data_IF_287635726888
#
_entry.id   IF_287635726888
#
_cell.length_a   1.000
_cell.length_b   1.000
_cell.length_c   1.000
_cell.angle_alpha   90.00
_cell.angle_beta   90.00
_cell.angle_gamma   90.00
#
_symmetry.space_group_name_H-M   'P 1'
#
loop_
_entity.id
_entity.type
_entity.pdbx_description
1 polymer ?
#
# COMPACT_ATOMS: atom_id res chain seq x y z
N UNK A 1 -9.10 -21.83 -9.47
CA UNK A 1 -8.66 -20.49 -8.91
C UNK A 1 -9.44 -19.79 -10.21
N UNK A 2 -10.05 -18.56 -9.88
CA UNK A 2 -10.23 -17.21 -10.44
C UNK A 2 -9.59 -17.00 -11.33
N UNK A 3 -10.14 -16.74 -12.75
CA UNK A 3 -9.48 -15.76 -13.90
C UNK A 3 -8.25 -14.85 -12.95
N UNK A 4 -9.26 -13.85 -12.47
CA UNK A 4 -8.61 -12.58 -11.94
C UNK A 4 -7.97 -13.01 -11.11
N UNK A 5 -7.52 -14.25 -10.51
CA UNK A 5 -6.19 -14.42 -9.24
C UNK A 5 -5.36 -14.89 -10.33
N UNK A 6 -5.38 -15.32 -11.42
CA UNK A 6 -4.21 -15.90 -12.13
C UNK A 6 -3.94 -14.10 -13.44
N UNK A 7 -4.44 -13.38 -13.17
CA UNK A 7 -4.32 -12.45 -13.77
C UNK A 7 -3.63 -11.43 -13.24
N UNK A 8 -3.79 -11.45 -11.65
CA UNK A 8 -2.85 -10.69 -10.48
C UNK A 8 -1.59 -11.73 -10.05
N UNK A 9 -2.03 -12.63 -10.21
CA UNK A 9 -0.39 -13.42 -10.04
C UNK A 9 0.42 -13.11 -10.84
N UNK A 10 -0.17 -12.92 -12.17
CA UNK A 10 1.05 -12.97 -13.47
C UNK A 10 1.53 -11.34 -12.93
N UNK A 11 0.50 -10.35 -12.21
CA UNK A 11 0.92 -9.01 -12.89
C UNK A 11 1.78 -8.55 -11.36
N UNK A 12 1.59 -9.27 -10.23
CA UNK A 12 2.38 -9.07 -9.55
C UNK A 12 4.10 -9.48 -9.47
N UNK A 13 4.53 -10.25 -10.29
CA UNK A 13 5.62 -11.58 -11.04
C UNK A 13 5.96 -10.72 -12.01
N UNK A 14 5.33 -9.80 -13.06
CA UNK A 14 6.26 -9.12 -14.14
C UNK A 14 6.39 -7.33 -13.42
N UNK A 15 8.33 -7.63 -13.61
CA UNK A 15 8.52 -6.06 -12.93
C UNK A 15 8.36 -5.23 -14.49
N UNK A 16 7.61 -4.44 -14.64
CA UNK A 16 7.65 -3.32 -16.28
C UNK A 16 8.92 -2.62 -15.64
N UNK A 17 9.48 -2.16 -14.63
CA UNK A 17 10.11 -1.16 -14.24
C UNK A 17 11.69 -2.06 -14.35
N UNK A 18 11.89 -3.19 -14.49
CA UNK A 18 13.25 -3.85 -14.21
C UNK A 18 13.77 -3.69 -16.06
N UNK A 19 13.56 -3.24 -16.85
CA UNK A 19 14.56 -3.12 -18.04
C UNK A 19 15.62 -2.60 -18.00
N UNK A 20 16.86 -2.65 -18.44
CA UNK A 20 18.15 -2.51 -18.74
C UNK A 20 17.94 -0.79 -19.18
N UNK A 21 17.26 0.48 -19.03
CA UNK A 21 17.55 1.61 -19.22
C UNK A 21 18.96 1.88 -19.60
N UNK A 22 20.30 1.58 -20.39
CA UNK A 22 21.06 2.04 -20.04
C UNK A 22 21.19 3.24 -20.73
N UNK A 23 20.28 3.74 -21.13
CA UNK A 23 20.27 5.49 -21.38
C UNK A 23 20.09 6.22 -20.26
N UNK A 24 20.67 6.22 -19.94
CA UNK A 24 20.65 7.90 -18.69
C UNK A 24 19.43 9.02 -19.06
N UNK A 25 18.74 8.78 -20.30
CA UNK A 25 18.07 10.09 -20.79
C UNK A 25 17.17 9.81 -21.50
N UNK A 26 16.42 8.45 -20.51
CA UNK A 26 15.09 7.76 -20.73
C UNK A 26 14.05 7.93 -19.34
N UNK A 27 13.11 8.81 -20.19
CA UNK A 27 11.71 9.57 -18.94
C UNK A 27 11.24 8.10 -18.50
N UNK A 28 11.39 7.84 -16.89
CA UNK A 28 10.65 6.58 -16.43
C UNK A 28 9.46 6.46 -15.97
N UNK A 29 8.66 6.04 -17.15
CA UNK A 29 7.06 6.07 -17.17
C UNK A 29 6.61 5.11 -15.94
N UNK A 30 6.00 6.48 -15.08
CA UNK A 30 5.56 5.64 -13.67
C UNK A 30 3.73 4.83 -13.68
N UNK A 31 3.11 4.53 -15.09
CA UNK A 31 1.69 4.41 -14.75
C UNK A 31 1.98 3.22 -16.30
N UNK A 32 1.64 2.13 -15.71
CA UNK A 32 0.72 1.37 -17.39
C UNK A 32 -0.55 0.65 -16.48
N UNK A 33 -0.90 0.50 -17.73
CA UNK A 33 -1.99 -0.03 -17.97
C UNK A 33 -2.02 -1.06 -18.91
N UNK A 34 -3.22 -2.63 -18.38
CA UNK A 34 -3.26 -3.64 -19.41
C UNK A 34 -4.64 -3.61 -19.04
N UNK A 35 -5.63 -4.43 -20.46
CA UNK A 35 -6.55 -4.80 -20.26
C UNK A 35 -6.61 -6.44 -21.08
N UNK A 36 -7.66 -7.43 -19.97
CA UNK A 36 -7.44 -8.66 -20.44
C UNK A 36 -8.97 -9.27 -21.14
N UNK A 37 -9.28 -9.36 -21.87
CA UNK A 37 -10.29 -10.70 -21.88
C UNK A 37 -10.47 -11.70 -21.12
N UNK A 38 -11.42 -11.61 -20.12
CA UNK A 38 -11.75 -12.63 -19.38
C UNK A 38 -12.84 -13.60 -20.42
N UNK A 39 -12.60 -14.45 -21.21
CA UNK A 39 -14.05 -15.51 -21.48
C UNK A 39 -14.12 -16.19 -20.68
N UNK A 40 -15.61 -16.21 -20.24
CA UNK A 40 -16.54 -17.19 -19.45
C UNK A 40 -17.59 -17.73 -20.40
N UNK A 41 -18.14 -19.03 -19.71
CA UNK A 41 -18.87 -19.82 -20.51
C UNK A 41 -20.43 -19.10 -20.89
N UNK A 42 -20.61 -18.12 -20.33
CA UNK A 42 -21.96 -17.01 -20.37
C UNK A 42 -21.70 -15.68 -20.91
N UNK A 43 -20.53 -15.12 -20.73
CA UNK A 43 -20.22 -13.69 -21.01
C UNK A 43 -18.96 -13.14 -21.77
N UNK A 44 -18.73 -12.65 -22.23
CA UNK A 44 -17.18 -11.61 -22.79
C UNK A 44 -17.19 -10.34 -21.59
N UNK A 45 -16.18 -10.77 -21.07
CA UNK A 45 -15.68 -9.97 -19.56
C UNK A 45 -14.46 -9.38 -20.15
N UNK A 46 -14.37 -8.09 -19.57
CA UNK A 46 -12.84 -7.31 -19.37
C UNK A 46 -12.17 -7.29 -18.07
N UNK A 47 -11.23 -7.14 -17.79
CA UNK A 47 -10.46 -7.14 -16.82
C UNK A 47 -9.51 -5.92 -17.15
N UNK A 48 -9.30 -4.40 -16.65
CA UNK A 48 -8.64 -3.71 -16.66
C UNK A 48 -7.86 -3.93 -15.24
N UNK A 49 -6.35 -4.14 -15.64
CA UNK A 49 -4.84 -3.28 -14.47
C UNK A 49 -4.33 -2.09 -14.42
N UNK A 50 -4.67 -1.31 -13.64
CA UNK A 50 -3.43 -0.27 -13.25
C UNK A 50 -2.40 -0.64 -12.54
N UNK A 51 -1.12 -0.60 -13.39
CA UNK A 51 -0.06 -0.46 -12.58
C UNK A 51 0.92 1.01 -12.58
N UNK A 52 0.90 1.57 -10.93
CA UNK A 52 1.33 3.02 -10.96
C UNK A 52 2.21 2.24 -9.61
N UNK A 53 3.48 3.48 -9.94
CA UNK A 53 4.66 3.59 -9.00
C UNK A 53 4.34 4.56 -8.06
N UNK A 54 4.73 4.14 -7.12
CA UNK A 54 4.16 4.81 -5.35
C UNK A 54 4.45 6.03 -5.30
N UNK A 55 5.67 6.68 -6.06
CA UNK A 55 6.17 7.98 -5.91
C UNK A 55 5.28 8.97 -6.66
N UNK A 56 4.44 7.86 -7.44
CA UNK A 56 3.35 9.04 -7.95
C UNK A 56 1.95 9.25 -7.41
N UNK A 57 1.69 7.71 -6.84
CA UNK A 57 0.59 7.36 -6.49
C UNK A 57 0.46 6.84 -5.56
N UNK A 58 -0.04 6.82 -4.18
CA UNK A 58 -0.42 6.21 -3.14
C UNK A 58 -1.11 5.92 -2.85
N UNK A 59 -1.87 4.56 -1.98
CA UNK A 59 -3.16 4.30 -1.67
C UNK A 59 -4.19 4.68 -1.82
N UNK A 60 -4.20 6.53 -1.39
CA UNK A 60 -5.74 6.92 -0.92
C UNK A 60 -5.69 7.63 -2.54
N UNK A 61 -4.91 7.81 -3.47
CA UNK A 61 -4.94 8.20 -5.12
C UNK A 61 -5.53 7.03 -5.81
N UNK A 62 -4.84 5.93 -5.68
CA UNK A 62 -5.11 4.79 -6.09
C UNK A 62 -6.70 4.34 -6.19
N UNK A 63 -7.03 4.48 -5.17
CA UNK A 63 -8.41 3.93 -4.79
C UNK A 63 -9.52 5.02 -5.46
N UNK A 64 -9.03 6.31 -5.18
CA UNK A 64 -9.91 7.60 -6.36
C UNK A 64 -9.81 7.02 -7.65
N UNK A 65 -8.38 6.72 -8.10
CA UNK A 65 -8.21 6.79 -10.10
C UNK A 65 -9.42 5.93 -10.58
N UNK A 66 -9.61 4.31 -10.21
CA UNK A 66 -11.02 4.22 -10.98
C UNK A 66 -12.33 5.21 -11.09
N UNK A 67 -12.61 5.65 -9.49
CA UNK A 67 -13.89 6.21 -9.97
C UNK A 67 -13.97 7.44 -10.73
N UNK A 68 -13.10 8.48 -10.69
CA UNK A 68 -12.93 8.92 -11.70
C UNK A 68 -12.73 8.64 -13.44
N UNK A 69 -11.84 7.45 -13.25
CA UNK A 69 -11.61 6.62 -14.53
C UNK A 69 -13.45 6.62 -15.53
N UNK A 70 -14.38 5.76 -14.00
CA UNK A 70 -15.51 5.31 -14.25
C UNK A 70 -16.43 6.47 -14.80
N UNK A 71 -16.01 7.80 -14.14
CA UNK A 71 -16.97 8.92 -14.72
C UNK A 71 -16.37 9.39 -15.61
N UNK A 72 -15.55 9.53 -16.43
CA UNK A 72 -15.00 9.79 -17.59
C UNK A 72 -15.47 9.29 -18.63
N UNK A 73 -15.66 7.64 -18.55
CA UNK A 73 -16.31 7.03 -19.19
C UNK A 73 -17.72 6.53 -19.83
N UNK A 74 -18.59 7.29 -18.37
CA UNK A 74 -20.13 6.87 -18.08
C UNK A 74 -20.45 8.51 -18.87
N UNK A 75 -19.60 9.85 -18.92
CA UNK A 75 -20.34 10.90 -19.43
C UNK A 75 -19.83 11.15 -20.72
N UNK A 76 -19.46 10.12 -21.59
CA UNK A 76 -19.04 10.29 -22.73
C UNK A 76 -20.17 10.95 -23.75
N UNK A 77 -21.03 12.00 -23.52
CA UNK A 77 -21.74 12.56 -24.82
C UNK A 77 -22.17 14.02 -23.95
N UNK A 78 -21.67 14.70 -23.07
CA UNK A 78 -22.20 16.18 -22.81
C UNK A 78 -21.48 17.07 -22.55
N UNK A 79 -20.15 17.04 -21.66
CA UNK A 79 -18.81 17.67 -21.63
C UNK A 79 -17.69 17.94 -22.00
N UNK A 80 -18.23 17.73 -23.25
CA UNK A 80 -16.75 17.84 -24.31
C UNK A 80 -16.24 19.60 -23.93
N UNK A 81 -17.21 20.06 -23.98
CA UNK A 81 -16.84 21.81 -23.25
C UNK A 81 -16.63 22.71 -22.11
N UNK A 82 -17.01 21.71 -20.98
CA UNK A 82 -16.73 22.14 -19.02
C UNK A 82 -15.45 21.34 -18.61
N UNK A 83 -14.62 20.61 -19.32
CA UNK A 83 -13.90 19.87 -18.96
C UNK A 83 -12.54 20.49 -19.37
N UNK A 84 -12.19 21.57 -20.91
CA UNK A 84 -11.79 22.19 -20.96
C UNK A 84 -11.34 23.23 -19.74
N UNK A 85 -12.18 23.57 -19.15
CA UNK A 85 -12.02 24.96 -18.59
C UNK A 85 -11.67 24.39 -16.81
N UNK A 86 -11.82 23.35 -16.22
CA UNK A 86 -11.28 22.96 -14.83
C UNK A 86 -9.94 22.08 -15.32
N UNK A 87 -9.90 21.40 -16.41
CA UNK A 87 -8.28 20.81 -16.55
C UNK A 87 -7.16 21.81 -16.75
N UNK A 88 -7.39 23.27 -17.46
CA UNK A 88 -6.90 24.68 -17.77
C UNK A 88 -6.60 25.27 -16.37
N UNK A 89 -7.51 24.81 -15.36
CA UNK A 89 -7.41 25.65 -13.95
C UNK A 89 -6.53 25.31 -12.87
N UNK A 90 -6.20 24.03 -12.91
CA UNK A 90 -5.22 23.53 -11.95
C UNK A 90 -4.67 22.07 -12.55
N UNK A 91 -3.94 21.76 -13.06
CA UNK A 91 -2.61 21.58 -13.72
C UNK A 91 -1.79 22.22 -13.37
N UNK A 92 -1.61 22.79 -12.19
CA UNK A 92 -0.07 23.33 -11.62
C UNK A 92 0.62 22.01 -11.12
N UNK A 93 1.64 21.48 -11.91
CA UNK A 93 2.74 21.00 -11.23
C UNK A 93 2.88 20.87 -9.52
N UNK A 94 2.43 19.64 -8.98
CA UNK A 94 2.04 20.01 -7.51
C UNK A 94 3.35 20.43 -7.14
N UNK A 95 4.02 21.21 -6.34
CA UNK A 95 5.33 21.87 -5.72
C UNK A 95 5.89 20.79 -5.16
N UNK A 96 6.84 20.94 -4.93
CA UNK A 96 7.66 20.15 -4.01
C UNK A 96 6.62 18.97 -2.54
N UNK A 97 6.42 18.35 -2.23
CA UNK A 97 5.90 17.90 -1.25
C UNK A 97 6.40 18.59 0.37
N UNK A 98 7.99 18.96 0.51
CA UNK A 98 8.04 19.92 1.25
C UNK A 98 7.51 21.59 1.17
N UNK A 99 7.23 21.79 0.11
CA UNK A 99 6.44 23.46 0.47
C UNK A 99 4.76 22.97 0.36
N UNK A 100 3.95 21.96 1.13
CA UNK A 100 3.23 21.46 1.67
C UNK A 100 3.17 21.32 2.92
N UNK A 101 4.50 21.23 3.71
CA UNK A 101 4.91 21.27 4.87
C UNK A 101 4.32 22.03 5.99
N UNK A 102 3.73 22.48 7.02
CA UNK A 102 3.34 23.97 7.17
C UNK A 102 4.46 24.34 8.08
N UNK A 103 4.50 25.65 7.99
CA UNK A 103 5.78 26.69 8.65
C UNK A 103 5.82 26.20 9.94
N UNK A 104 7.23 25.71 10.48
CA UNK A 104 7.59 25.20 11.78
C UNK A 104 7.91 24.10 12.08
N UNK A 105 6.96 22.99 11.06
CA UNK A 105 7.18 21.57 11.29
C UNK A 105 8.16 21.13 10.08
N UNK A 106 8.79 21.41 9.57
CA UNK A 106 10.00 21.40 8.48
C UNK A 106 11.02 21.19 9.23
N UNK A 107 11.08 21.26 10.38
CA UNK A 107 12.66 21.65 11.02
C UNK A 107 13.15 19.91 11.44
N UNK A 108 14.11 19.51 10.32
CA UNK A 108 14.93 18.60 11.20
C UNK A 108 15.99 18.80 10.30
N UNK A 109 17.30 19.04 10.80
CA UNK A 109 18.41 18.93 9.99
C UNK A 109 18.70 18.19 9.04
N UNK A 110 19.52 18.37 7.85
CA UNK A 110 19.61 17.15 6.97
C UNK A 110 20.53 15.98 7.27
N UNK A 111 21.07 16.12 7.99
CA UNK A 111 21.87 15.26 9.04
C UNK A 111 21.23 14.16 9.75
N UNK A 112 20.01 14.81 10.41
CA UNK A 112 18.87 14.17 11.14
C UNK A 112 18.27 13.06 10.17
N UNK A 113 17.74 13.18 8.75
CA UNK A 113 17.56 12.65 8.03
C UNK A 113 18.12 11.84 7.55
N UNK A 114 19.81 11.54 7.54
CA UNK A 114 20.66 10.30 7.05
C UNK A 114 20.97 9.71 8.33
N UNK A 115 20.80 9.94 9.98
CA UNK A 115 21.10 9.31 10.67
C UNK A 115 19.54 8.49 10.95
N UNK A 116 18.81 8.80 10.24
CA UNK A 116 16.94 8.47 10.80
C UNK A 116 17.15 7.06 10.27
N UNK A 117 17.45 7.87 8.05
CA UNK A 117 17.40 6.53 7.83
C UNK A 117 18.87 5.09 7.50
N UNK A 118 19.47 5.86 8.66
CA UNK A 118 20.19 4.31 8.95
C UNK A 118 19.89 3.76 10.03
N UNK A 119 19.25 4.63 10.50
CA UNK A 119 18.62 4.16 11.94
C UNK A 119 17.47 2.84 11.68
N UNK A 120 16.99 3.14 10.52
CA UNK A 120 16.22 2.28 9.99
C UNK A 120 16.63 0.97 9.63
N UNK A 121 17.07 1.10 8.64
CA UNK A 121 18.12 -0.29 8.14
C UNK A 121 19.21 -1.20 9.31
N UNK A 122 19.87 -0.49 10.01
CA UNK A 122 20.28 -1.17 11.37
C UNK A 122 19.09 -1.31 12.35
N UNK A 123 17.71 -1.32 12.39
CA UNK A 123 16.85 -1.64 13.07
C UNK A 123 16.29 -2.60 12.63
N UNK A 124 16.27 -2.85 11.23
CA UNK A 124 15.66 -3.73 10.60
C UNK A 124 16.29 -5.36 11.03
N UNK A 125 17.92 -5.25 11.33
CA UNK A 125 18.74 -6.10 11.11
C UNK A 125 18.09 -7.11 12.77
N UNK A 126 17.90 -6.46 13.29
CA UNK A 126 17.42 -6.74 15.32
C UNK A 126 16.06 -7.84 14.98
N UNK A 127 15.57 -7.05 13.89
CA UNK A 127 13.97 -7.92 13.29
C UNK A 127 14.19 -9.33 13.38
N UNK A 128 13.33 -10.10 13.59
CA UNK A 128 12.57 -11.52 12.82
C UNK A 128 12.23 -11.18 11.71
N UNK A 129 13.20 -12.03 10.76
CA UNK A 129 13.07 -11.73 9.20
C UNK A 129 12.21 -13.61 9.03
N UNK A 130 11.45 -13.40 8.07
CA UNK A 130 10.53 -15.38 7.61
C UNK A 130 12.05 -15.71 6.39
N UNK A 131 13.01 -16.90 7.13
CA UNK A 131 13.35 -16.98 6.35
C UNK A 131 12.99 -17.85 5.12
N UNK A 132 14.01 -17.17 3.73
CA UNK A 132 13.47 -17.62 2.58
C UNK A 132 14.13 -18.59 2.52
N UNK A 133 13.18 -20.03 1.85
CA UNK A 133 13.47 -21.33 0.92
C UNK A 133 14.13 -21.24 -0.30
N UNK A 134 15.10 -21.45 -0.21
CA UNK A 134 16.10 -21.56 -1.74
C UNK A 134 15.84 -19.99 -2.59
N UNK A 135 16.74 -19.57 -2.43
CA UNK A 135 17.63 -18.33 -2.62
C UNK A 135 18.19 -18.18 -4.38
N UNK A 136 18.47 -19.45 -4.56
CA UNK A 136 18.59 -19.62 -6.31
C UNK A 136 18.09 -19.61 -7.02
N UNK A 137 16.45 -20.05 -6.41
CA UNK A 137 15.54 -19.89 -7.56
C UNK A 137 15.22 -18.53 -7.76
N UNK A 138 14.18 -18.66 -8.57
CA UNK A 138 13.81 -17.35 -9.76
C UNK A 138 12.39 -16.97 -8.82
N UNK A 139 12.60 -16.15 -7.96
CA UNK A 139 11.52 -15.27 -7.23
C UNK A 139 10.79 -15.30 -7.29
N UNK A 140 9.07 -15.38 -6.79
CA UNK A 140 7.94 -15.80 -7.65
C UNK A 140 6.83 -15.70 -6.12
N UNK A 141 6.16 -14.71 -6.23
CA UNK A 141 4.86 -14.18 -5.42
C UNK A 141 3.63 -14.96 -5.76
N UNK A 142 3.04 -15.54 -4.74
CA UNK A 142 1.61 -16.06 -4.45
C UNK A 142 0.80 -15.52 -3.99
N UNK A 143 -0.59 -14.86 -4.42
CA UNK A 143 -1.25 -14.11 -3.29
C UNK A 143 -2.24 -15.13 -2.79
N UNK A 144 -2.93 -15.02 -1.43
CA UNK A 144 -3.35 -15.47 -0.94
C UNK A 144 -4.82 -14.58 -0.42
N UNK A 145 -6.09 -15.33 -0.58
CA UNK A 145 -7.30 -14.29 -0.04
C UNK A 145 -7.61 -15.02 0.70
N UNK A 146 -7.67 -14.56 1.97
CA UNK A 146 -8.70 -14.82 2.89
C UNK A 146 -9.84 -13.89 3.11
N UNK A 147 -10.87 -13.91 2.72
CA UNK A 147 -12.09 -13.69 3.31
C UNK A 147 -13.07 -14.35 4.45
N UNK A 148 -13.66 -13.14 5.20
CA UNK A 148 -14.16 -12.94 6.69
C UNK A 148 -15.34 -12.92 5.67
N UNK A 149 -16.84 -13.73 6.40
CA UNK A 149 -18.36 -13.00 5.89
C UNK A 149 -19.00 -11.90 6.61
N UNK A 150 -19.73 -11.77 6.72
CA UNK A 150 -20.10 -10.58 7.06
C UNK A 150 -20.52 -10.52 8.15
N UNK A 151 -20.66 -11.86 9.05
CA UNK A 151 -21.39 -12.01 10.39
C UNK A 151 -20.13 -11.90 11.19
N UNK A 152 -18.81 -12.49 10.64
CA UNK A 152 -17.87 -12.86 11.11
C UNK A 152 -16.85 -11.82 11.55
N UNK A 153 -17.10 -10.65 10.34
CA UNK A 153 -16.80 -9.50 10.25
C UNK A 153 -17.55 -7.90 11.39
N UNK A 154 -18.65 -8.50 11.55
CA UNK A 154 -19.27 -7.70 12.59
C UNK A 154 -19.00 -7.70 13.85
N UNK A 155 -18.88 -9.50 14.04
CA UNK A 155 -18.48 -9.77 15.72
C UNK A 155 -17.32 -9.48 15.92
N UNK A 156 -16.12 -9.33 15.21
CA UNK A 156 -14.93 -8.76 15.29
C UNK A 156 -15.00 -7.42 15.89
N UNK A 157 -15.77 -6.39 14.60
CA UNK A 157 -15.79 -5.14 14.73
C UNK A 157 -16.54 -4.65 16.37
N UNK A 158 -17.42 -5.60 16.26
CA UNK A 158 -18.11 -5.43 18.01
C UNK A 158 -17.17 -5.79 19.24
N UNK A 159 -16.56 -6.74 18.93
CA UNK A 159 -15.07 -7.14 19.68
C UNK A 159 -14.28 -6.08 20.00
N UNK A 160 -13.90 -5.27 18.60
CA UNK A 160 -12.91 -4.15 18.91
C UNK A 160 -13.28 -3.14 19.26
N UNK A 161 -14.85 -2.50 19.23
CA UNK A 161 -15.53 -1.69 19.76
C UNK A 161 -15.21 -1.66 21.35
N UNK A 162 -16.10 -2.88 21.75
CA UNK A 162 -16.27 -3.21 23.12
C UNK A 162 -14.75 -2.97 24.13
N UNK A 163 -13.97 -3.69 23.38
CA UNK A 163 -12.87 -3.70 23.98
C UNK A 163 -11.45 -2.26 23.85
N UNK A 164 -12.08 -1.27 22.96
CA UNK A 164 -11.73 0.01 22.56
C UNK A 164 -10.43 -0.30 21.66
N UNK A 165 -10.30 -1.01 21.45
CA UNK A 165 -9.11 -1.39 20.16
C UNK A 165 -9.25 -1.25 18.78
N UNK A 166 -8.67 -0.95 17.79
CA UNK A 166 -8.90 -0.69 16.50
C UNK A 166 -8.28 -1.87 15.38
N UNK A 167 -9.11 -2.01 14.65
CA UNK A 167 -9.16 -3.26 13.90
C UNK A 167 -8.03 -3.47 13.28
N UNK A 168 -6.94 -2.41 12.81
CA UNK A 168 -5.95 -2.61 12.21
C UNK A 168 -4.90 -2.89 13.29
N UNK A 169 -5.03 -2.39 14.84
CA UNK A 169 -4.25 -3.23 15.69
C UNK A 169 -4.66 -4.89 15.97
N UNK A 170 -5.79 -5.24 15.97
CA UNK A 170 -6.19 -7.03 15.90
C UNK A 170 -5.19 -7.27 14.81
N UNK A 171 -5.50 -7.34 13.75
CA UNK A 171 -5.14 -7.95 12.96
C UNK A 171 -3.64 -7.78 12.64
N UNK A 172 -2.84 -6.23 12.76
CA UNK A 172 -1.82 -6.30 13.19
C UNK A 172 -1.14 -7.59 14.11
N UNK A 173 -1.74 -7.91 15.29
CA UNK A 173 -1.75 -8.79 16.35
C UNK A 173 -1.85 -9.81 15.65
N UNK A 174 -3.11 -10.35 15.42
CA UNK A 174 -3.22 -11.62 14.66
C UNK A 174 -1.83 -12.13 13.26
N UNK A 175 -1.79 -11.18 12.77
CA UNK A 175 -0.38 -11.44 11.62
C UNK A 175 0.89 -11.49 12.53
N UNK A 176 1.44 -10.89 13.54
CA UNK A 176 2.12 -11.13 14.15
C UNK A 176 2.31 -12.50 14.98
N UNK A 177 1.43 -13.05 15.68
CA UNK A 177 1.12 -14.19 16.16
C UNK A 177 1.41 -15.65 15.03
N UNK A 178 0.59 -15.25 13.84
CA UNK A 178 0.88 -16.28 12.64
C UNK A 178 2.06 -16.56 12.27
N UNK A 179 2.82 -15.03 11.86
CA UNK A 179 4.35 -15.23 11.34
C UNK A 179 4.92 -15.40 12.30
N UNK A 180 5.02 -15.69 13.58
CA UNK A 180 5.43 -16.31 14.99
C UNK A 180 5.65 -17.83 14.73
N UNK A 181 4.03 -18.36 15.04
CA UNK A 181 4.05 -19.49 14.40
C UNK A 181 4.45 -20.45 13.21
N UNK A 182 4.30 -19.23 12.18
CA UNK A 182 5.22 -20.24 10.90
C UNK A 182 6.34 -20.35 10.90
N UNK A 183 7.39 -19.39 11.70
CA UNK A 183 9.29 -19.66 12.57
C UNK A 183 9.00 -20.90 13.32
N UNK A 184 9.36 -22.01 12.70
CA UNK A 184 10.05 -23.25 12.65
C UNK A 184 10.78 -23.46 14.06
N UNK A 185 11.26 -21.87 14.60
CA UNK A 185 12.22 -21.78 15.48
C UNK A 185 11.38 -22.28 16.64
N UNK A 186 12.66 -22.85 17.62
CA UNK A 186 12.56 -23.32 19.37
C UNK A 186 11.87 -21.71 19.78
N UNK A 187 11.39 -22.57 20.94
CA UNK A 187 10.28 -21.46 22.11
C UNK A 187 11.09 -19.99 22.06
N UNK A 188 11.46 -19.15 21.77
CA UNK A 188 12.26 -17.91 22.17
C UNK A 188 11.73 -16.78 21.70
N UNK A 189 11.92 -15.97 22.16
CA UNK A 189 11.22 -14.47 21.85
C UNK A 189 11.93 -14.29 20.68
N UNK A 190 11.20 -13.26 19.69
CA UNK A 190 11.57 -12.79 18.50
C UNK A 190 10.37 -11.41 18.59
N UNK A 191 11.34 -10.61 18.12
CA UNK A 191 11.07 -9.25 17.84
C UNK A 191 10.32 -8.75 16.34
N UNK A 192 9.59 -8.50 16.41
CA UNK A 192 8.90 -8.34 15.32
C UNK A 192 8.70 -6.96 14.99
N UNK A 193 8.25 -5.76 13.87
CA UNK A 193 7.72 -4.52 13.07
C UNK A 193 6.49 -4.43 12.61
N UNK A 194 5.59 -4.21 13.37
CA UNK A 194 4.46 -2.94 12.19
C UNK A 194 4.66 -1.42 11.71
N UNK A 195 4.79 -1.60 10.84
CA UNK A 195 4.75 -0.02 9.44
C UNK A 195 3.05 -0.25 9.55
N UNK A 196 2.48 1.05 9.95
CA UNK A 196 1.55 1.80 9.91
C UNK A 196 2.02 2.87 8.82
N UNK A 197 1.18 2.73 7.51
CA UNK A 197 0.75 3.99 6.66
C UNK A 197 0.08 4.72 7.34
N UNK A 198 0.10 6.30 7.38
CA UNK A 198 -0.62 6.67 7.54
C UNK A 198 -0.99 8.41 6.30
N UNK A 199 -2.01 8.75 5.96
CA UNK A 199 -2.44 9.50 4.92
C UNK A 199 -1.95 10.90 5.92
N UNK A 200 -1.01 12.29 5.24
CA UNK A 200 -1.00 13.16 6.04
C UNK A 200 -1.89 14.35 5.18
N UNK A 201 -2.45 14.26 4.19
CA UNK A 201 -2.85 15.43 3.59
C UNK A 201 -3.79 15.90 4.63
N UNK A 202 -4.43 15.29 5.35
CA UNK A 202 -5.43 16.71 6.40
C UNK A 202 -4.27 17.38 7.27
N UNK A 203 -3.19 17.17 7.11
CA UNK A 203 -2.41 17.86 8.04
C UNK A 203 -1.16 18.54 7.02
N UNK A 204 -1.32 18.61 6.17
CA UNK A 204 -0.76 19.44 4.96
C UNK A 204 -1.49 20.84 4.96
N UNK A 205 -0.24 21.61 3.96
CA UNK A 205 -0.40 23.36 3.92
C UNK A 205 -0.49 23.52 2.80
N UNK A 206 -1.61 23.84 2.23
CA UNK A 206 -3.11 23.73 1.79
C UNK A 206 -3.41 22.36 2.75
N UNK A 207 -4.86 22.06 3.25
CA UNK A 207 -5.14 20.07 3.29
C UNK A 207 -5.10 19.63 1.91
N UNK A 208 -4.41 18.64 1.25
CA UNK A 208 -4.73 18.34 0.22
C UNK A 208 -6.44 17.46 0.26
N UNK A 209 -6.96 16.68 -1.04
CA UNK A 209 -8.05 16.41 -1.28
C UNK A 209 -7.28 14.64 -1.35
N UNK A 210 -7.93 13.74 -1.60
CA UNK A 210 -8.01 12.17 -2.01
C UNK A 210 -7.14 12.49 -3.58
N UNK A 211 -7.90 13.77 -4.68
CA UNK A 211 -7.41 13.51 -6.06
C UNK A 211 -6.27 14.25 -6.68
N UNK A 212 -5.54 15.00 -5.05
CA UNK A 212 -4.57 15.21 -5.14
C UNK A 212 -3.56 13.90 -5.08
N UNK A 213 -3.12 13.63 -6.53
CA UNK A 213 -1.83 12.24 -6.95
C UNK A 213 -0.65 12.70 -6.33
N UNK A 214 -0.26 11.72 -5.45
CA UNK A 214 1.26 11.50 -5.36
C UNK A 214 1.32 10.59 -4.09
N UNK A 215 2.80 10.62 -3.44
CA UNK A 215 2.93 9.94 -2.31
C UNK A 215 2.76 10.75 -1.15
N UNK A 216 1.66 10.87 -0.44
CA UNK A 216 1.62 11.96 1.38
C UNK A 216 1.01 11.44 2.30
N UNK A 217 1.98 9.79 2.53
CA UNK A 217 2.16 8.93 3.58
C UNK A 217 3.06 8.96 4.50
N UNK A 218 2.91 8.98 5.91
CA UNK A 218 3.88 8.75 6.74
C UNK A 218 3.50 7.59 7.25
N UNK A 219 4.63 7.24 7.79
CA UNK A 219 5.32 5.60 8.30
C UNK A 219 5.24 6.01 9.63
N UNK A 220 4.86 4.52 10.39
CA UNK A 220 4.70 4.90 12.08
C UNK A 220 5.19 3.15 12.15
N UNK A 221 6.68 2.93 12.68
CA UNK A 221 7.18 1.77 12.92
C UNK A 221 6.75 1.00 14.14
N UNK A 222 6.25 0.34 14.76
CA UNK A 222 6.10 -0.44 15.95
C UNK A 222 6.86 -1.32 16.00
N UNK A 223 7.27 -1.85 17.29
CA UNK A 223 8.31 -3.26 17.58
C UNK A 223 7.73 -4.07 18.72
N UNK A 224 7.59 -5.04 18.54
CA UNK A 224 7.00 -5.93 19.28
C UNK A 224 7.83 -7.17 19.64
N UNK A 225 7.77 -7.28 20.67
CA UNK A 225 8.26 -8.95 21.12
C UNK A 225 7.44 -9.99 21.74
N UNK A 226 7.83 -10.95 20.53
CA UNK A 226 6.32 -11.71 20.55
C UNK A 226 7.25 -13.66 21.34
N UNK A 227 6.42 -14.27 21.79
CA UNK A 227 6.59 -15.33 22.76
C UNK A 227 5.39 -16.28 22.25
N UNK A 228 5.77 -17.39 22.23
CA UNK A 228 4.46 -18.48 22.54
C UNK A 228 3.24 -18.58 23.37
N UNK A 229 2.25 -18.80 23.13
CA UNK A 229 0.98 -17.92 23.34
C UNK A 229 0.42 -16.97 23.78
N UNK A 230 1.29 -15.99 23.05
CA UNK A 230 0.46 -14.80 23.43
C UNK A 230 -0.72 -14.07 23.46
N UNK A 231 -1.80 -13.66 24.21
CA UNK A 231 -2.63 -13.50 23.83
C UNK A 231 -3.04 -12.01 22.69
N UNK A 232 -4.21 -12.44 21.66
CA UNK A 232 -4.47 -11.70 20.60
C UNK A 232 -4.92 -10.02 21.28
N UNK A 233 -5.87 -10.44 22.34
CA UNK A 233 -6.52 -8.85 22.88
C UNK A 233 -5.30 -8.06 23.45
N UNK A 234 -4.40 -8.60 23.96
CA UNK A 234 -3.40 -7.93 24.90
C UNK A 234 -2.41 -7.32 23.94
N UNK A 235 -2.29 -8.26 23.20
CA UNK A 235 -1.42 -7.86 22.03
C UNK A 235 -1.41 -6.58 21.15
N UNK A 236 -2.94 -6.38 20.53
CA UNK A 236 -3.24 -5.51 20.05
C UNK A 236 -4.16 -4.58 20.47
N UNK A 237 -3.26 -4.32 21.73
CA UNK A 237 -3.42 -3.29 22.27
C UNK A 237 -2.74 -1.84 22.32
#
# INVERSE_FOLDING_TARGET
MSHFHLILGREINTNTWCANNDSLDSQIDVFFASVYSVYTLSDDRWAAMLRLHTSACDQTSAVSLPRELLGLIGEGKKEELELKREVEEEMEVGLGIEDYIPPGKANKPFWAHGVDMLGYSLNSLRLANLNFKGIDSPRSSQVVKLQLNSDDTDRILLCCKSRGIKLCGLLAAAGLIAAHSSNCLPDQWQKYAVVTLTDCRSMLHPVLSCRNFGFYHSAIMNTHDIKEGENLWELAK
#
